data_IF_152262326170
#
_entry.id   IF_152262326170
#
_cell.length_a   1.000
_cell.length_b   1.000
_cell.length_c   1.000
_cell.angle_alpha   90.00
_cell.angle_beta   90.00
_cell.angle_gamma   90.00
#
_symmetry.space_group_name_H-M   'P 1'
#
loop_
_entity.id
_entity.type
_entity.pdbx_description
1 polymer ?
#
# COMPACT_ATOMS: atom_id res chain seq x y z
N UNK A 1 -20.07 -15.11 -14.92
CA UNK A 1 -20.62 -14.50 -14.77
C UNK A 1 -20.75 -13.18 -16.01
N UNK A 2 -21.73 -13.33 -17.11
CA UNK A 2 -21.90 -12.20 -18.17
C UNK A 2 -22.58 -10.87 -17.04
N UNK A 3 -22.69 -9.67 -16.81
CA UNK A 3 -23.29 -8.75 -17.09
C UNK A 3 -23.23 -7.81 -18.04
N UNK A 4 -24.72 -7.31 -18.42
CA UNK A 4 -24.71 -6.52 -19.69
C UNK A 4 -25.53 -5.50 -19.26
N UNK A 5 -25.03 -4.43 -19.84
CA UNK A 5 -25.44 -3.03 -19.58
C UNK A 5 -25.67 -2.09 -20.93
N UNK A 6 -27.05 -2.00 -20.88
CA UNK A 6 -27.77 -1.92 -21.89
C UNK A 6 -28.22 -0.04 -21.73
N UNK A 7 -28.91 0.49 -23.16
CA UNK A 7 -29.37 2.12 -22.13
C UNK A 7 -30.79 1.88 -22.50
N UNK A 8 -31.04 2.26 -21.27
CA UNK A 8 -32.40 2.75 -20.90
C UNK A 8 -32.84 3.99 -20.96
N UNK A 9 -34.31 4.42 -20.78
CA UNK A 9 -34.80 5.72 -20.49
C UNK A 9 -35.21 5.73 -19.39
N UNK A 10 -34.94 7.07 -18.42
CA UNK A 10 -35.32 7.00 -16.80
C UNK A 10 -36.96 6.83 -17.25
N UNK A 11 -38.05 6.15 -17.19
CA UNK A 11 -39.49 6.56 -17.10
C UNK A 11 -39.91 8.05 -16.69
N UNK A 12 -39.17 8.63 -15.19
CA UNK A 12 -39.88 9.76 -14.84
C UNK A 12 -38.70 11.31 -15.24
N UNK A 13 -37.59 11.27 -16.14
CA UNK A 13 -36.95 12.33 -16.55
C UNK A 13 -36.73 12.37 -18.04
N UNK A 14 -36.71 10.57 -18.62
CA UNK A 14 -36.10 10.95 -19.80
C UNK A 14 -34.75 10.32 -20.20
N UNK A 15 -34.19 11.11 -19.34
CA UNK A 15 -32.17 10.92 -19.33
C UNK A 15 -31.96 9.58 -19.69
N UNK A 16 -31.02 9.47 -19.60
CA UNK A 16 -30.26 7.77 -20.51
C UNK A 16 -29.41 7.33 -19.53
N UNK A 17 -30.03 5.91 -18.61
CA UNK A 17 -29.62 5.33 -18.05
C UNK A 17 -28.89 3.95 -18.19
N UNK A 18 -27.53 3.32 -17.83
CA UNK A 18 -27.46 1.99 -17.88
C UNK A 18 -28.20 1.11 -16.98
N UNK A 19 -28.77 0.26 -17.63
CA UNK A 19 -29.40 -0.92 -17.12
C UNK A 19 -28.83 -1.75 -17.01
N UNK A 20 -28.45 -2.48 -15.48
CA UNK A 20 -27.64 -3.47 -15.60
C UNK A 20 -28.62 -5.09 -15.68
N UNK A 21 -28.30 -5.99 -16.37
CA UNK A 21 -28.97 -7.19 -15.94
C UNK A 21 -27.87 -8.46 -16.27
N UNK A 22 -28.29 -9.40 -15.09
CA UNK A 22 -27.10 -10.99 -15.64
C UNK A 22 -28.20 -11.52 -16.74
N UNK A 23 -26.71 -11.94 -17.66
CA UNK A 23 -27.45 -12.62 -18.98
C UNK A 23 -26.82 -13.92 -18.48
N UNK A 24 -28.06 -14.98 -18.63
CA UNK A 24 -28.30 -16.26 -18.51
C UNK A 24 -27.48 -16.89 -19.92
N UNK A 25 -27.09 -18.09 -19.70
CA UNK A 25 -26.43 -18.51 -20.68
C UNK A 25 -26.77 -19.34 -22.12
N UNK A 26 -28.26 -19.42 -22.14
CA UNK A 26 -29.28 -19.83 -22.97
C UNK A 26 -29.80 -18.38 -23.89
N UNK A 27 -29.95 -17.07 -23.22
CA UNK A 27 -29.70 -15.60 -23.61
C UNK A 27 -28.76 -15.03 -24.47
N UNK A 28 -29.19 -14.66 -26.28
CA UNK A 28 -28.42 -14.20 -26.47
C UNK A 28 -27.95 -12.67 -26.69
N UNK A 29 -26.44 -12.24 -26.99
CA UNK A 29 -26.05 -10.87 -26.01
C UNK A 29 -26.88 -9.60 -27.03
N UNK A 30 -27.54 -8.56 -25.91
CA UNK A 30 -28.51 -7.70 -26.95
C UNK A 30 -27.39 -7.07 -27.36
N UNK A 31 -28.20 -6.93 -29.38
CA UNK A 31 -27.26 -5.79 -30.09
C UNK A 31 -27.03 -4.06 -29.51
N UNK A 32 -27.67 -3.52 -28.66
CA UNK A 32 -27.60 -2.77 -28.03
C UNK A 32 -26.99 -2.15 -26.92
N UNK A 33 -26.20 -3.63 -26.62
CA UNK A 33 -25.38 -3.90 -24.93
C UNK A 33 -23.74 -2.84 -25.16
N UNK A 34 -23.75 -1.52 -24.61
CA UNK A 34 -22.81 -1.18 -24.91
C UNK A 34 -22.09 -1.55 -23.71
N UNK A 35 -21.56 -2.16 -22.23
CA UNK A 35 -21.09 -2.65 -21.80
C UNK A 35 -21.72 -4.42 -21.34
N UNK A 36 -20.50 -4.93 -21.58
CA UNK A 36 -20.43 -6.44 -21.34
C UNK A 36 -19.50 -6.97 -19.78
N UNK A 37 -19.90 -6.80 -19.13
CA UNK A 37 -18.86 -7.07 -17.59
C UNK A 37 -18.47 -8.69 -17.51
N UNK A 38 -17.58 -9.42 -17.61
CA UNK A 38 -17.19 -10.56 -17.64
C UNK A 38 -16.52 -10.77 -16.31
N UNK A 39 -17.08 -11.76 -15.29
CA UNK A 39 -17.03 -11.72 -13.66
C UNK A 39 -16.81 -13.16 -13.26
N UNK A 40 -15.73 -13.54 -13.11
CA UNK A 40 -15.18 -14.71 -13.23
C UNK A 40 -15.52 -15.66 -14.46
N UNK A 41 -15.52 -15.57 -15.36
CA UNK A 41 -16.01 -16.01 -16.91
C UNK A 41 -15.49 -17.76 -16.68
N UNK A 42 -16.48 -18.69 -17.04
CA UNK A 42 -16.00 -19.71 -17.32
C UNK A 42 -16.00 -19.66 -19.46
N UNK A 43 -14.67 -20.69 -19.88
CA UNK A 43 -15.02 -20.50 -21.31
C UNK A 43 -15.71 -20.59 -21.99
N UNK A 44 -17.08 -21.02 -21.41
CA UNK A 44 -18.34 -21.14 -22.17
C UNK A 44 -19.02 -19.59 -21.88
N UNK A 45 -18.85 -18.89 -21.59
CA UNK A 45 -19.05 -17.33 -21.03
C UNK A 45 -18.14 -16.44 -22.25
N UNK A 46 -16.74 -16.78 -21.81
CA UNK A 46 -15.97 -16.39 -23.27
C UNK A 46 -16.44 -16.49 -24.21
N UNK A 47 -16.12 -17.98 -24.94
CA UNK A 47 -16.62 -18.13 -26.63
C UNK A 47 -17.89 -17.38 -27.17
N UNK A 48 -19.06 -17.35 -25.75
CA UNK A 48 -20.24 -16.31 -26.22
C UNK A 48 -19.64 -14.63 -26.58
N UNK A 49 -19.02 -13.88 -26.14
CA UNK A 49 -18.74 -12.69 -26.09
C UNK A 49 -17.51 -13.02 -27.19
N UNK A 50 -16.72 -13.79 -26.98
CA UNK A 50 -15.90 -13.61 -28.53
C UNK A 50 -16.74 -13.80 -29.52
N UNK A 51 -17.37 -14.72 -29.85
CA UNK A 51 -18.66 -14.84 -31.59
C UNK A 51 -19.21 -13.78 -31.23
N UNK A 52 -19.61 -12.65 -30.32
CA UNK A 52 -20.47 -11.43 -30.54
C UNK A 52 -19.69 -10.19 -31.08
N UNK A 53 -18.74 -10.25 -30.06
CA UNK A 53 -17.68 -8.86 -30.60
C UNK A 53 -16.55 -9.15 -31.36
N UNK A 54 -16.93 -10.33 -32.20
CA UNK A 54 -15.76 -10.90 -32.90
C UNK A 54 -14.25 -10.94 -32.36
N UNK A 55 -13.62 -10.74 -30.78
CA UNK A 55 -12.44 -10.46 -30.37
C UNK A 55 -12.27 -12.42 -29.79
N UNK A 56 -10.64 -11.92 -29.14
CA UNK A 56 -10.26 -13.47 -28.56
C UNK A 56 -10.60 -12.60 -26.86
N UNK A 57 -10.83 -13.17 -26.17
CA UNK A 57 -10.89 -12.94 -24.43
C UNK A 57 -9.35 -13.59 -23.68
N UNK A 58 -8.58 -12.25 -23.25
CA UNK A 58 -7.50 -13.09 -22.80
C UNK A 58 -7.58 -14.09 -21.62
N UNK A 59 -6.73 -14.98 -21.27
CA UNK A 59 -6.62 -16.00 -20.15
C UNK A 59 -6.06 -14.84 -19.03
N UNK A 60 -6.47 -15.53 -17.45
CA UNK A 60 -5.88 -15.22 -16.51
C UNK A 60 -4.34 -14.92 -16.72
N UNK A 61 -3.90 -15.84 -17.44
CA UNK A 61 -2.28 -16.41 -17.22
C UNK A 61 -2.03 -14.76 -18.27
N UNK A 62 -2.32 -14.73 -19.07
CA UNK A 62 -2.09 -13.82 -20.06
C UNK A 62 -2.33 -12.16 -19.38
N UNK A 63 -3.25 -12.02 -18.54
CA UNK A 63 -3.55 -10.96 -17.59
C UNK A 63 -2.74 -10.41 -16.85
N UNK A 64 -2.26 -11.65 -16.16
CA UNK A 64 -0.92 -11.69 -15.32
C UNK A 64 0.48 -11.31 -15.48
N UNK A 65 0.76 -11.07 -16.84
CA UNK A 65 2.41 -10.35 -17.24
C UNK A 65 2.38 -9.40 -17.13
N UNK A 66 3.78 -8.61 -17.47
CA UNK A 66 4.47 -7.77 -16.87
C UNK A 66 4.63 -7.15 -18.33
N UNK A 67 4.69 -7.90 -19.11
CA UNK A 67 5.14 -6.74 -20.39
C UNK A 67 4.58 -6.08 -21.18
N UNK A 68 4.22 -4.24 -21.16
CA UNK A 68 3.13 -3.66 -21.60
C UNK A 68 2.96 -4.07 -22.92
N UNK A 69 3.62 -4.89 -23.86
CA UNK A 69 3.51 -4.99 -25.01
C UNK A 69 2.25 -6.04 -25.56
N UNK A 70 2.29 -7.07 -24.13
CA UNK A 70 1.16 -8.01 -24.15
C UNK A 70 0.14 -7.81 -23.43
N UNK A 71 -0.03 -6.75 -22.41
CA UNK A 71 -1.08 -5.93 -21.88
C UNK A 71 -2.09 -5.04 -22.58
N UNK A 72 -1.50 -4.07 -23.49
CA UNK A 72 -1.63 -2.83 -24.21
C UNK A 72 -1.61 -3.20 -25.59
N UNK A 73 -2.14 -3.90 -26.56
CA UNK A 73 -2.23 -4.20 -27.66
C UNK A 73 -3.57 -3.99 -28.89
N UNK A 74 -3.50 -4.02 -29.73
CA UNK A 74 -4.90 -3.96 -30.69
C UNK A 74 -4.73 -5.33 -31.52
N UNK A 75 -5.66 -6.04 -31.86
CA UNK A 75 -5.92 -6.97 -32.74
C UNK A 75 -7.48 -6.89 -33.39
N UNK A 76 -7.84 -7.81 -33.95
CA UNK A 76 -8.47 -7.99 -34.95
C UNK A 76 -9.81 -6.62 -34.75
N UNK A 77 -9.92 -5.24 -35.10
CA UNK A 77 -10.23 -3.85 -34.63
C UNK A 77 -10.68 -3.83 -33.36
N UNK A 78 -10.00 -4.44 -32.48
CA UNK A 78 -10.42 -4.22 -30.58
C UNK A 78 -9.01 -3.91 -30.37
N UNK A 79 -9.07 -2.45 -29.45
CA UNK A 79 -8.19 -2.28 -28.42
C UNK A 79 -8.43 -3.21 -27.04
N UNK A 80 -7.00 -3.89 -26.74
CA UNK A 80 -7.04 -4.61 -25.30
C UNK A 80 -6.00 -4.08 -24.49
N UNK A 81 -6.94 -3.77 -23.38
CA UNK A 81 -5.94 -2.53 -22.31
C UNK A 81 -6.37 -3.38 -20.52
N UNK A 82 -4.73 -4.31 -20.30
CA UNK A 82 -4.98 -4.71 -19.03
C UNK A 82 -4.36 -3.87 -18.47
N UNK A 83 -5.31 -3.69 -17.18
CA UNK A 83 -4.68 -3.03 -15.80
C UNK A 83 -4.70 -3.88 -14.26
N UNK A 84 -3.59 -3.32 -13.40
CA UNK A 84 -3.63 -3.89 -11.99
C UNK A 84 -4.93 -2.96 -11.62
N UNK A 85 -5.77 -3.61 -10.91
CA UNK A 85 -6.54 -2.67 -9.70
C UNK A 85 -6.50 -2.68 -8.20
N UNK A 86 -6.44 -2.15 -7.04
CA UNK A 86 -6.53 -2.57 -6.16
C UNK A 86 -7.72 -2.93 -5.70
N UNK A 87 -8.11 -4.14 -5.17
CA UNK A 87 -9.02 -4.62 -4.37
C UNK A 87 -9.29 -4.49 -2.92
N UNK A 88 -9.79 -4.67 -2.49
CA UNK A 88 -10.52 -5.05 -1.00
C UNK A 88 -9.47 -4.34 0.12
N UNK A 89 -9.83 -2.91 -0.46
CA UNK A 89 -8.60 -1.81 0.60
C UNK A 89 -9.21 -1.70 1.94
N UNK A 90 -10.33 -2.12 1.93
CA UNK A 90 -11.50 -2.10 3.29
C UNK A 90 -11.28 -3.32 4.45
N UNK A 91 -10.52 -4.60 4.06
CA UNK A 91 -9.76 -6.07 4.49
C UNK A 91 -8.03 -5.74 4.40
N UNK A 92 -7.88 -6.48 5.55
CA UNK A 92 -6.36 -6.89 5.44
C UNK A 92 -5.87 -7.62 4.41
N UNK A 93 -6.78 -7.99 3.49
CA UNK A 93 -6.21 -8.85 2.40
C UNK A 93 -6.29 -8.03 0.66
N UNK A 94 -5.97 -6.74 1.26
CA UNK A 94 -5.80 -5.55 -0.37
C UNK A 94 -4.69 -6.06 -1.50
N UNK A 95 -5.54 -6.23 -2.47
CA UNK A 95 -4.52 -7.30 -3.29
C UNK A 95 -4.82 -6.48 -4.65
N UNK A 96 -3.33 -6.42 -5.59
CA UNK A 96 -3.98 -6.30 -6.98
C UNK A 96 -4.63 -7.46 -7.94
N UNK A 97 -5.81 -6.98 -8.64
CA UNK A 97 -5.73 -7.54 -9.74
C UNK A 97 -5.76 -7.19 -11.25
N UNK A 98 -5.73 -8.44 -11.83
CA UNK A 98 -5.92 -7.98 -13.33
C UNK A 98 -7.08 -7.66 -14.05
N UNK A 99 -7.44 -6.57 -14.74
CA UNK A 99 -8.95 -5.91 -15.56
C UNK A 99 -8.77 -5.74 -16.55
N UNK A 100 -9.07 -6.48 -18.06
CA UNK A 100 -8.85 -6.13 -19.21
C UNK A 100 -10.22 -5.43 -19.60
N UNK A 101 -9.78 -4.36 -20.04
CA UNK A 101 -11.02 -3.32 -20.78
C UNK A 101 -10.81 -3.62 -22.47
N UNK A 102 -11.86 -4.29 -23.11
CA UNK A 102 -11.69 -4.79 -24.35
C UNK A 102 -12.34 -3.34 -25.18
N UNK A 103 -12.06 -2.41 -26.18
CA UNK A 103 -12.44 -1.53 -26.63
C UNK A 103 -13.16 -2.00 -27.94
N UNK A 104 -14.26 -2.17 -28.49
CA UNK A 104 -14.36 -2.62 -30.50
C UNK A 104 -15.71 -2.05 -30.62
N UNK A 105 -15.95 -1.38 -31.93
CA UNK A 105 -16.65 -0.48 -32.17
C UNK A 105 -17.73 0.31 -31.32
N UNK A 106 -17.18 0.92 -30.91
CA UNK A 106 -18.15 1.51 -29.32
C UNK A 106 -18.76 0.84 -28.56
N UNK A 107 -18.53 -0.21 -28.18
CA UNK A 107 -18.87 -1.39 -27.22
C UNK A 107 -17.59 -1.62 -25.97
N UNK A 108 -17.84 -1.69 -24.74
CA UNK A 108 -16.71 -1.87 -24.02
C UNK A 108 -17.37 -3.45 -23.78
N UNK A 109 -15.95 -4.44 -23.93
CA UNK A 109 -16.19 -5.47 -22.88
C UNK A 109 -15.03 -4.89 -21.68
N UNK A 110 -15.54 -5.59 -20.41
CA UNK A 110 -14.61 -5.84 -19.04
C UNK A 110 -14.39 -7.42 -18.32
N UNK A 111 -13.08 -8.06 -18.51
CA UNK A 111 -12.78 -8.91 -17.73
C UNK A 111 -12.12 -8.75 -16.29
N UNK A 112 -12.88 -9.59 -15.26
CA UNK A 112 -11.90 -9.41 -14.42
C UNK A 112 -12.17 -10.75 -13.43
N UNK A 113 -11.36 -11.02 -12.64
CA UNK A 113 -11.56 -12.15 -11.17
C UNK A 113 -11.51 -12.14 -9.81
N UNK A 114 -12.14 -10.69 -9.74
CA UNK A 114 -12.36 -10.23 -8.71
C UNK A 114 -13.17 -8.47 -8.50
N UNK A 115 -13.14 -7.98 -7.41
CA UNK A 115 -14.82 -7.17 -7.50
C UNK A 115 -14.12 -5.59 -7.08
N UNK A 116 -13.10 -4.75 -8.13
CA UNK A 116 -12.97 -3.36 -7.40
C UNK A 116 -14.19 -2.83 -7.17
N UNK A 117 -14.17 -1.66 -5.91
CA UNK A 117 -14.81 -1.28 -5.54
C UNK A 117 -15.33 0.36 -6.25
N UNK A 118 -14.14 0.49 -7.56
CA UNK A 118 -14.70 1.74 -8.43
C UNK A 118 -15.13 0.92 -9.69
N UNK A 119 -15.54 -0.15 -9.65
CA UNK A 119 -16.75 -0.94 -10.68
C UNK A 119 -18.44 -0.69 -10.16
N UNK A 120 -17.74 -0.91 -8.62
CA UNK A 120 -19.52 -0.69 -8.17
C UNK A 120 -19.86 0.69 -7.89
N UNK A 121 -18.89 0.47 -7.57
CA UNK A 121 -19.12 2.84 -7.59
C UNK A 121 -19.59 3.27 -8.82
N UNK A 122 -19.49 2.62 -9.66
CA UNK A 122 -19.67 3.75 -11.40
C UNK A 122 -20.79 2.48 -11.60
N UNK A 123 -20.91 1.52 -11.45
CA UNK A 123 -22.52 0.93 -11.73
C UNK A 123 -23.65 1.30 -10.95
N UNK A 124 -23.27 1.80 -9.62
CA UNK A 124 -24.41 2.38 -8.70
C UNK A 124 -24.48 4.00 -9.50
N UNK A 125 -23.80 4.40 -9.93
CA UNK A 125 -23.57 5.98 -10.08
C UNK A 125 -24.41 5.65 -11.92
N UNK A 126 -23.65 5.24 -12.61
CA UNK A 126 -24.59 5.00 -13.86
C UNK A 126 -25.99 4.36 -14.24
N UNK A 127 -26.17 4.03 -12.67
CA UNK A 127 -27.98 3.55 -12.80
C UNK A 127 -28.82 4.51 -12.39
N UNK A 128 -28.23 6.01 -12.18
CA UNK A 128 -28.84 6.97 -12.10
C UNK A 128 -29.26 7.75 -13.10
N UNK A 129 -29.76 8.29 -13.40
CA UNK A 129 -30.41 9.51 -14.57
C UNK A 129 -29.36 10.74 -14.25
N UNK A 130 -28.03 10.22 -15.56
CA UNK A 130 -27.21 11.67 -15.68
C UNK A 130 -27.01 11.79 -17.02
N UNK A 131 -27.19 13.53 -17.64
CA UNK A 131 -27.11 13.53 -18.83
C UNK A 131 -25.73 13.44 -19.83
N UNK A 132 -25.55 12.36 -19.36
CA UNK A 132 -23.86 11.62 -20.28
C UNK A 132 -24.44 10.81 -21.53
N UNK A 133 -23.49 10.78 -22.62
CA UNK A 133 -23.13 10.16 -24.23
C UNK A 133 -23.29 8.74 -23.11
N UNK A 134 -23.86 7.67 -23.73
CA UNK A 134 -24.38 6.47 -23.68
C UNK A 134 -23.13 5.56 -24.51
N UNK A 135 -22.03 5.46 -24.36
CA UNK A 135 -21.22 5.09 -25.43
C UNK A 135 -19.90 4.44 -24.96
N UNK A 136 -19.59 3.13 -25.14
CA UNK A 136 -18.39 2.27 -24.90
C UNK A 136 -17.11 2.93 -24.38
N UNK A 137 -16.92 3.87 -25.07
CA UNK A 137 -15.60 5.13 -24.80
C UNK A 137 -16.20 5.87 -23.46
N UNK A 138 -17.22 6.49 -23.56
CA UNK A 138 -17.49 7.13 -22.27
C UNK A 138 -17.70 5.76 -20.97
N UNK A 139 -18.34 4.96 -21.22
CA UNK A 139 -18.29 3.93 -20.19
C UNK A 139 -16.77 3.92 -19.19
N UNK A 140 -15.67 3.69 -20.93
CA UNK A 140 -14.37 2.85 -20.22
C UNK A 140 -13.77 4.64 -19.48
N UNK A 141 -13.35 5.65 -19.96
CA UNK A 141 -13.53 6.42 -19.68
C UNK A 141 -13.96 6.82 -18.28
N UNK A 142 -15.60 6.71 -17.71
CA UNK A 142 -15.92 7.00 -16.63
C UNK A 142 -15.86 6.14 -15.76
N UNK A 143 -15.29 4.78 -15.70
CA UNK A 143 -14.69 3.71 -15.11
C UNK A 143 -13.30 4.20 -14.90
N UNK A 144 -12.59 4.57 -15.46
CA UNK A 144 -10.75 5.47 -15.27
C UNK A 144 -11.44 6.35 -14.32
N UNK A 145 -11.89 7.23 -14.61
CA UNK A 145 -12.50 8.38 -13.53
C UNK A 145 -12.53 7.70 -12.21
N UNK A 146 -13.50 6.68 -12.36
CA UNK A 146 -13.79 6.32 -10.60
C UNK A 146 -12.90 5.56 -10.61
N UNK A 147 -11.76 4.96 -10.71
CA UNK A 147 -10.32 4.48 -10.12
C UNK A 147 -9.98 5.14 -9.81
N UNK A 148 -9.58 6.65 -10.29
CA UNK A 148 -8.64 7.56 -10.26
C UNK A 148 -9.33 8.57 -8.67
N UNK A 149 -10.52 8.40 -8.40
CA UNK A 149 -11.30 9.04 -7.45
C UNK A 149 -11.08 7.91 -6.41
N UNK A 150 -11.36 6.98 -6.62
CA UNK A 150 -11.40 5.64 -5.19
C UNK A 150 -9.62 6.29 -4.98
N UNK A 151 -8.26 5.51 -5.75
CA UNK A 151 -7.29 5.98 -5.62
C UNK A 151 -6.98 7.43 -4.52
N UNK A 152 -7.04 8.27 -4.90
CA UNK A 152 -7.86 9.60 -4.12
C UNK A 152 -8.02 9.58 -2.99
N UNK A 153 -9.16 9.03 -2.75
CA UNK A 153 -9.80 8.75 -1.11
C UNK A 153 -9.14 7.26 -0.58
N UNK A 154 -8.55 6.29 -1.56
CA UNK A 154 -7.16 5.97 -0.95
C UNK A 154 -6.07 6.29 -0.10
N UNK A 155 -5.23 6.92 -1.16
CA UNK A 155 -4.23 8.08 -0.39
C UNK A 155 -4.43 9.07 0.47
N UNK A 156 -5.80 9.73 0.65
CA UNK A 156 -5.70 10.69 1.30
C UNK A 156 -6.09 9.46 2.76
N UNK A 157 -7.06 8.81 3.19
CA UNK A 157 -6.86 8.08 4.10
C UNK A 157 -5.58 7.05 4.56
N UNK A 158 -5.02 7.14 3.94
CA UNK A 158 -3.58 6.18 3.97
C UNK A 158 -2.63 7.90 4.82
N UNK A 159 -2.54 8.69 4.44
CA UNK A 159 -1.74 10.27 4.29
C UNK A 159 -2.58 10.14 6.30
N UNK A 160 -3.93 10.17 6.68
CA UNK A 160 -4.22 10.62 7.48
C UNK A 160 -3.71 9.71 8.50
N UNK A 161 -3.70 8.20 8.22
CA UNK A 161 -3.07 7.13 9.62
C UNK A 161 -1.17 7.10 9.13
N UNK A 162 -0.78 7.64 8.84
CA UNK A 162 0.62 7.75 8.58
C UNK A 162 1.14 9.44 9.64
N UNK A 163 0.11 10.38 9.25
CA UNK A 163 -0.07 11.00 10.37
C UNK A 163 -0.06 10.70 11.77
N UNK A 164 -1.09 10.08 12.10
CA UNK A 164 -1.52 9.53 13.42
C UNK A 164 -0.34 8.46 14.23
N UNK A 165 0.40 7.68 13.00
CA UNK A 165 1.51 6.84 13.63
C UNK A 165 2.77 7.89 13.85
N UNK A 166 2.73 9.06 12.78
CA UNK A 166 4.13 10.11 13.31
C UNK A 166 3.61 10.50 14.55
N UNK A 167 2.91 10.93 14.91
CA UNK A 167 2.33 11.87 15.96
C UNK A 167 2.75 10.92 17.33
N UNK A 168 2.63 9.55 17.15
CA UNK A 168 2.65 8.67 18.22
C UNK A 168 4.25 8.35 18.71
N UNK A 169 5.13 8.25 17.45
CA UNK A 169 6.27 8.00 17.40
C UNK A 169 7.00 9.33 18.06
N UNK A 170 6.55 10.23 18.00
CA UNK A 170 7.25 11.73 18.68
C UNK A 170 6.60 12.28 19.66
N UNK A 171 5.90 11.14 20.17
CA UNK A 171 4.62 11.73 21.69
C UNK A 171 6.09 11.32 22.28
N UNK A 172 6.03 12.37 23.94
CA UNK A 172 6.59 12.21 25.48
C UNK A 172 6.28 11.00 26.05
N UNK A 173 7.10 9.80 26.66
CA UNK A 173 6.74 8.52 26.89
C UNK A 173 7.13 8.89 28.54
N UNK A 174 6.51 8.66 29.53
CA UNK A 174 7.00 8.43 31.36
C UNK A 174 7.70 7.24 31.62
N UNK A 175 7.43 6.08 30.63
CA UNK A 175 7.72 4.92 30.79
C UNK A 175 8.74 4.17 29.73
N UNK A 176 10.16 3.96 29.81
CA UNK A 176 10.82 3.55 28.81
C UNK A 176 10.47 2.25 28.22
N UNK A 177 9.78 1.24 29.21
CA UNK A 177 9.50 0.02 28.76
C UNK A 177 7.89 -0.06 27.22
N UNK A 178 7.06 0.44 28.01
CA UNK A 178 6.11 0.91 26.98
C UNK A 178 6.11 1.71 25.85
N UNK A 179 7.50 2.23 26.44
CA UNK A 179 7.54 3.09 24.76
C UNK A 179 8.46 2.07 23.36
N UNK A 180 9.01 1.50 23.83
CA UNK A 180 9.65 0.35 22.75
C UNK A 180 8.71 -0.48 22.20
N UNK A 181 8.05 -0.98 23.08
CA UNK A 181 6.67 -1.96 23.19
C UNK A 181 6.34 -1.14 21.25
N UNK A 182 5.50 0.22 21.70
CA UNK A 182 4.65 1.38 21.01
C UNK A 182 5.16 1.54 19.62
N UNK A 183 7.17 1.93 19.67
CA UNK A 183 7.74 1.88 18.59
C UNK A 183 7.77 0.36 17.49
N UNK A 184 8.02 -0.49 18.39
CA UNK A 184 7.86 -1.72 17.45
C UNK A 184 6.62 -2.10 16.87
N UNK A 185 5.36 -1.60 17.89
CA UNK A 185 3.95 -1.85 16.79
C UNK A 185 3.67 -0.82 15.64
N UNK A 186 4.44 0.41 15.97
CA UNK A 186 4.63 1.55 15.33
C UNK A 186 5.21 1.01 13.44
N UNK A 187 6.40 0.87 14.11
CA UNK A 187 7.06 -0.48 12.85
C UNK A 187 6.45 -1.10 11.99
N UNK A 188 5.81 -2.11 12.81
CA UNK A 188 4.67 -2.80 11.79
C UNK A 188 3.86 -2.29 11.25
N UNK A 189 3.09 -1.41 11.99
CA UNK A 189 2.45 -0.34 11.37
C UNK A 189 2.26 0.39 10.00
N UNK A 190 3.61 0.95 10.09
CA UNK A 190 4.08 1.38 8.84
C UNK A 190 4.73 0.81 7.74
N UNK A 191 5.03 -0.66 8.67
CA UNK A 191 5.59 -1.59 7.33
C UNK A 191 4.13 -2.13 6.43
N UNK A 192 3.02 -2.37 7.23
CA UNK A 192 1.55 -2.38 6.57
C UNK A 192 0.96 -1.53 5.30
N UNK A 193 1.47 -0.08 5.86
CA UNK A 193 1.03 1.08 4.89
C UNK A 193 1.64 0.98 4.04
N UNK A 194 2.67 0.97 3.77
CA UNK A 194 3.99 0.71 2.59
C UNK A 194 3.43 0.03 1.87
N UNK A 195 2.96 -1.47 2.34
CA UNK A 195 2.65 -2.54 0.99
C UNK A 195 1.58 -2.08 0.54
N UNK A 196 0.40 -1.42 1.29
CA UNK A 196 -0.84 -0.72 0.57
C UNK A 196 -0.23 0.30 -0.31
N UNK A 197 0.62 1.83 -0.11
CA UNK A 197 1.09 2.57 -0.41
C UNK A 197 1.87 1.93 -1.58
N UNK A 198 2.42 1.07 -1.90
CA UNK A 198 3.37 0.17 -3.28
C UNK A 198 2.33 -0.66 -3.66
N UNK A 199 1.64 -1.06 -3.48
CA UNK A 199 0.10 -1.69 -4.37
C UNK A 199 -0.71 -0.51 -5.20
N UNK A 200 -0.74 0.67 -4.13
CA UNK A 200 -1.59 1.54 -4.55
C UNK A 200 -0.81 2.64 -6.18
N UNK A 201 0.10 2.88 -5.83
CA UNK A 201 1.41 3.49 -7.00
C UNK A 201 1.53 2.29 -7.86
N UNK A 202 1.43 1.01 -8.13
CA UNK A 202 1.37 0.42 -8.80
C UNK A 202 0.14 0.34 -9.73
N UNK A 203 -0.89 0.42 -9.09
CA UNK A 203 -2.62 0.59 -9.79
C UNK A 203 -2.03 1.57 -10.53
N UNK A 204 -2.04 2.93 -10.24
CA UNK A 204 -1.60 3.92 -10.87
C UNK A 204 -0.80 4.15 -11.36
N UNK A 205 0.01 3.57 -11.64
CA UNK A 205 1.50 3.58 -12.75
C UNK A 205 0.42 2.67 -14.35
N UNK A 206 -0.65 1.49 -13.67
CA UNK A 206 -1.11 0.93 -14.84
C UNK A 206 -1.82 1.46 -15.47
N UNK A 207 -2.87 2.26 -14.53
CA UNK A 207 -4.12 3.06 -15.24
C UNK A 207 -3.25 4.23 -16.14
N UNK A 208 -1.80 4.66 -15.60
CA UNK A 208 -1.10 5.52 -16.40
C UNK A 208 -0.76 5.18 -18.16
N UNK A 209 -0.58 3.80 -18.09
CA UNK A 209 0.08 3.24 -19.15
C UNK A 209 -1.53 3.02 -20.22
N UNK A 210 -2.80 2.96 -19.53
CA UNK A 210 -3.89 3.02 -20.10
C UNK A 210 -4.37 4.30 -20.58
N UNK A 211 -3.91 5.15 -19.57
CA UNK A 211 -4.61 6.76 -20.53
C UNK A 211 -3.53 6.93 -21.36
N UNK A 212 -2.44 6.63 -21.57
CA UNK A 212 -1.02 7.15 -22.37
C UNK A 212 -1.26 6.32 -23.65
N UNK A 213 -1.83 5.07 -23.75
CA UNK A 213 -2.05 3.95 -24.75
C UNK A 213 -3.19 4.72 -25.58
N UNK A 214 -4.29 5.39 -24.79
CA UNK A 214 -5.29 5.90 -25.04
C UNK A 214 -5.18 6.84 -25.94
N UNK A 215 -4.53 8.23 -25.09
CA UNK A 215 -4.11 9.22 -25.86
C UNK A 215 -3.19 8.67 -27.23
N UNK A 216 -2.68 8.27 -27.33
CA UNK A 216 -1.64 8.02 -28.00
C UNK A 216 -2.98 7.71 -29.58
N UNK A 217 -3.63 6.38 -28.99
CA UNK A 217 -4.36 5.94 -30.19
C UNK A 217 -5.32 7.26 -31.10
N UNK A 218 -6.06 7.99 -29.58
CA UNK A 218 -7.11 8.87 -29.97
C UNK A 218 -6.32 10.18 -31.43
N UNK A 219 -4.95 9.94 -30.49
CA UNK A 219 -3.87 11.40 -32.08
C UNK A 219 -4.08 10.71 -33.38
N UNK A 220 -3.88 9.53 -33.09
CA UNK A 220 -4.17 8.47 -35.01
C UNK A 220 -5.44 8.54 -35.11
N UNK A 221 -6.14 8.44 -34.64
CA UNK A 221 -7.49 8.24 -35.59
C UNK A 221 -8.38 9.39 -35.11
N UNK A 222 -7.89 10.53 -34.88
CA UNK A 222 -8.63 12.00 -34.75
C UNK A 222 -9.32 12.18 -34.00
N UNK A 223 -9.44 11.47 -32.74
CA UNK A 223 -11.20 11.47 -32.49
C UNK A 223 -11.50 13.17 -31.85
N UNK A 224 -12.31 13.23 -31.68
CA UNK A 224 -13.35 14.81 -31.36
C UNK A 224 -12.40 15.48 -30.32
N UNK A 225 -11.78 16.79 -30.08
CA UNK A 225 -11.39 17.37 -29.20
C UNK A 225 -11.57 17.24 -28.07
N UNK A 226 -12.53 17.55 -27.31
CA UNK A 226 -13.35 17.00 -26.63
C UNK A 226 -12.54 15.97 -25.48
N UNK A 227 -12.82 14.37 -26.37
CA UNK A 227 -12.24 13.61 -25.74
C UNK A 227 -11.13 13.62 -25.31
N UNK A 228 -9.92 13.67 -26.23
CA UNK A 228 -8.61 14.28 -26.14
C UNK A 228 -8.30 14.94 -25.09
N UNK A 229 -9.20 16.01 -24.92
CA UNK A 229 -8.45 17.15 -23.79
C UNK A 229 -9.08 16.31 -22.18
N UNK A 230 -10.28 15.06 -21.91
CA UNK A 230 -11.06 14.73 -21.31
C UNK A 230 -9.63 13.72 -20.56
N UNK A 231 -8.85 12.83 -21.58
CA UNK A 231 -8.08 11.84 -20.94
C UNK A 231 -7.12 12.69 -20.98
N UNK A 232 -6.37 13.72 -21.64
CA UNK A 232 -5.16 14.55 -20.93
C UNK A 232 -5.32 15.21 -19.70
N UNK A 233 -6.95 15.76 -18.78
CA UNK A 233 -7.11 16.06 -18.22
C UNK A 233 -7.00 15.27 -16.89
N UNK A 234 -7.57 13.79 -17.16
CA UNK A 234 -7.65 12.36 -16.18
C UNK A 234 -5.94 12.00 -16.08
N UNK A 235 -5.25 12.19 -16.92
CA UNK A 235 -3.97 12.11 -16.58
C UNK A 235 -2.82 13.22 -16.21
N UNK A 236 -3.32 14.16 -15.81
CA UNK A 236 -2.67 15.06 -15.27
C UNK A 236 -3.12 15.02 -13.49
N UNK A 237 -4.50 14.64 -13.11
CA UNK A 237 -4.80 14.82 -12.21
C UNK A 237 -3.95 13.21 -11.81
N UNK A 238 -4.56 12.03 -12.53
CA UNK A 238 -3.50 10.80 -12.08
C UNK A 238 -2.33 10.94 -11.79
N UNK A 239 -0.97 12.09 -12.33
CA UNK A 239 -0.08 12.12 -12.23
C UNK A 239 0.13 13.07 -10.86
N UNK A 240 -1.08 13.72 -10.58
CA UNK A 240 -0.60 14.58 -9.09
C UNK A 240 -0.71 13.33 -7.69
N UNK A 241 -1.57 12.27 -8.04
CA UNK A 241 -1.84 11.44 -6.94
C UNK A 241 -0.69 10.27 -7.68
N UNK A 242 0.14 10.45 -8.05
CA UNK A 242 1.73 9.59 -7.93
C UNK A 242 2.24 10.72 -7.70
N UNK A 243 2.73 12.06 -7.68
CA UNK A 243 3.43 12.94 -6.65
C UNK A 243 2.81 12.50 -5.31
N UNK A 244 1.57 12.53 -5.25
CA UNK A 244 1.63 12.43 -3.53
C UNK A 244 2.00 11.33 -3.31
N UNK A 245 1.36 10.03 -3.81
CA UNK A 245 2.03 8.77 -3.22
C UNK A 245 3.28 8.39 -3.24
N UNK A 246 4.39 9.11 -3.86
CA UNK A 246 5.87 9.23 -3.98
C UNK A 246 5.73 10.09 -2.43
N UNK A 247 5.23 11.35 -2.17
CA UNK A 247 5.36 11.74 -1.01
C UNK A 247 5.29 11.16 0.44
N UNK A 248 4.18 10.64 0.62
CA UNK A 248 3.38 9.77 1.09
C UNK A 248 4.73 8.49 1.38
N UNK A 249 5.29 7.99 0.59
CA UNK A 249 6.55 7.30 0.45
C UNK A 249 7.68 7.54 1.26
N UNK A 250 8.42 8.17 0.74
CA UNK A 250 9.07 8.96 1.37
C UNK A 250 9.19 9.88 2.91
N UNK A 251 7.67 10.28 3.20
CA UNK A 251 7.33 10.27 4.39
C UNK A 251 7.32 8.93 5.44
N UNK A 252 6.28 7.81 4.65
CA UNK A 252 6.85 6.52 5.44
C UNK A 252 8.11 5.98 5.50
N UNK A 253 9.24 6.09 4.79
CA UNK A 253 10.44 5.87 5.17
C UNK A 253 11.24 6.49 5.82
N UNK A 254 10.87 8.08 6.03
CA UNK A 254 11.74 8.69 6.99
C UNK A 254 11.09 8.55 8.64
N UNK A 255 9.76 7.47 8.86
CA UNK A 255 9.16 7.49 9.69
C UNK A 255 9.18 6.34 10.38
N UNK A 256 9.94 5.36 9.52
CA UNK A 256 10.59 4.09 9.86
C UNK A 256 12.17 4.03 10.32
N UNK A 257 13.06 4.63 9.62
CA UNK A 257 13.98 5.31 9.66
C UNK A 257 14.58 6.04 11.01
N UNK A 258 13.28 7.28 11.53
CA UNK A 258 13.48 7.80 12.52
C UNK A 258 13.05 6.62 14.21
N UNK A 259 11.66 6.01 13.55
CA UNK A 259 11.68 4.64 14.67
C UNK A 259 13.04 4.19 14.70
N UNK A 260 13.20 3.14 13.77
CA UNK A 260 14.21 2.90 14.30
C UNK A 260 15.87 3.36 15.06
N UNK A 261 15.82 4.43 14.81
CA UNK A 261 16.92 5.62 15.47
C UNK A 261 16.16 4.96 17.17
N UNK A 262 15.35 5.71 17.58
CA UNK A 262 14.61 5.61 18.66
C UNK A 262 14.73 4.28 19.06
N UNK A 263 14.67 3.35 18.62
CA UNK A 263 14.58 2.06 19.37
C UNK A 263 16.22 2.20 19.54
N UNK A 264 17.25 1.97 19.12
CA UNK A 264 18.45 2.28 19.01
C UNK A 264 19.28 3.14 20.05
N UNK A 265 18.91 4.25 20.30
CA UNK A 265 18.93 5.10 21.01
C UNK A 265 18.19 4.23 22.60
N UNK A 266 16.91 3.57 22.85
CA UNK A 266 16.79 2.89 23.98
C UNK A 266 18.17 2.02 24.16
N UNK A 267 18.08 0.70 23.19
CA UNK A 267 18.92 0.01 23.40
C UNK A 267 20.28 0.27 24.01
N UNK A 268 20.76 1.25 23.13
CA UNK A 268 22.26 1.94 23.37
C UNK A 268 22.04 2.59 25.28
N UNK A 269 20.88 2.83 24.85
CA UNK A 269 20.97 3.17 27.00
C UNK A 269 20.64 2.28 27.45
N UNK A 270 20.02 1.23 27.56
CA UNK A 270 19.96 0.12 28.25
C UNK A 270 21.53 -1.15 28.56
N UNK A 271 21.96 -0.54 27.24
CA UNK A 271 23.46 -1.34 27.01
C UNK A 271 24.39 -0.29 28.21
N UNK A 272 24.16 1.03 28.27
CA UNK A 272 25.00 2.03 28.84
C UNK A 272 24.95 1.92 30.34
N UNK A 273 23.68 1.63 30.52
CA UNK A 273 23.23 1.18 32.13
C UNK A 273 24.14 -0.04 32.72
N UNK A 274 23.88 -1.06 31.64
CA UNK A 274 24.45 -2.28 32.46
C UNK A 274 26.34 -2.67 32.25
N UNK A 275 26.94 -1.55 31.29
CA UNK A 275 28.35 -1.39 31.18
C UNK A 275 28.56 -0.49 32.47
N UNK A 276 28.00 0.50 33.01
CA UNK A 276 28.12 1.59 34.13
C UNK A 276 28.23 0.65 35.27
N UNK A 277 26.85 -0.69 35.44
CA UNK A 277 26.79 -1.48 36.85
C UNK A 277 27.96 -2.69 36.67
N UNK A 278 28.67 -2.82 35.54
CA UNK A 278 29.81 -3.60 35.24
C UNK A 278 31.03 -3.17 35.67
N UNK A 279 31.32 -1.79 35.48
CA UNK A 279 32.40 -1.36 35.56
C UNK A 279 32.61 -0.85 37.55
N UNK A 280 31.56 -0.63 37.85
CA UNK A 280 31.18 0.02 39.62
C UNK A 280 31.15 -1.61 40.23
N UNK A 281 31.06 -2.52 39.62
CA UNK A 281 30.81 -3.87 40.30
C UNK A 281 32.20 -4.95 40.46
N UNK A 282 32.57 -4.49 39.48
CA UNK A 282 34.09 -6.06 38.92
C UNK A 282 35.05 -5.51 39.64
N UNK A 283 35.81 -4.48 39.96
CA UNK A 283 36.97 -4.05 40.89
C UNK A 283 36.42 -4.89 42.22
N UNK A 284 35.19 -4.11 43.18
CA UNK A 284 35.03 -4.52 44.27
C UNK A 284 34.85 -6.26 44.19
N UNK A 285 34.29 -6.85 43.48
CA UNK A 285 34.61 -8.46 43.54
C UNK A 285 35.59 -9.20 42.90
N UNK A 286 36.70 -8.50 41.85
CA UNK A 286 37.95 -8.70 42.19
C UNK A 286 38.85 -9.00 43.65
N UNK A 287 38.80 -7.96 44.17
CA UNK A 287 39.37 -7.76 45.63
C UNK A 287 38.35 -9.10 46.32
N UNK A 288 37.42 -9.13 46.62
CA UNK A 288 36.53 -10.24 47.37
C UNK A 288 36.94 -11.48 46.36
N UNK A 289 37.45 -11.87 45.38
CA UNK A 289 37.68 -12.85 45.02
C UNK A 289 38.90 -13.25 45.32
N UNK A 290 39.73 -12.22 45.65
CA UNK A 290 41.82 -12.07 45.70
C UNK A 290 42.09 -12.39 47.07
N UNK A 291 40.81 -12.00 48.40
CA UNK A 291 40.87 -12.47 49.49
C UNK A 291 40.26 -13.42 49.78
N UNK A 292 39.41 -14.06 49.06
CA UNK A 292 38.54 -15.33 49.27
C UNK A 292 39.93 -16.74 48.55
N UNK A 293 40.63 -16.09 48.28
CA UNK A 293 41.29 -17.38 47.58
C UNK A 293 42.38 -18.46 48.83
N UNK A 294 42.39 -19.47 48.37
CA UNK A 294 42.84 -20.45 49.91
C UNK A 294 44.57 -20.50 50.01
N UNK A 295 44.99 -19.43 50.11
CA UNK A 295 46.84 -19.33 49.76
C UNK A 295 47.22 -19.15 50.81
N UNK A 296 48.55 -20.11 51.63
CA UNK A 296 49.53 -20.53 52.53
C UNK A 296 49.83 -19.39 52.95
N UNK A 297 49.96 -17.86 52.59
CA UNK A 297 50.90 -17.05 52.57
C UNK A 297 49.99 -15.76 52.20
N UNK A 298 49.19 -15.32 52.79
CA UNK A 298 48.45 -14.37 52.76
C UNK A 298 48.88 -12.54 54.07
N UNK A 299 50.39 -11.87 53.69
CA UNK A 299 50.58 -11.63 55.06
C UNK A 299 49.07 -10.15 56.11
N UNK A 300 48.41 -10.07 55.18
CA UNK A 300 47.32 -8.83 55.04
C UNK A 300 46.21 -10.21 56.07
N UNK A 301 45.99 -11.18 56.01
CA UNK A 301 44.47 -11.62 57.06
C UNK A 301 45.49 -11.09 58.26
N UNK A 302 46.49 -11.74 58.54
CA UNK A 302 46.88 -11.95 60.50
C UNK A 302 46.84 -10.49 60.82
N UNK A 303 47.09 -9.41 59.84
CA UNK A 303 46.19 -8.05 60.39
C UNK A 303 45.11 -7.99 60.83
N UNK A 304 45.05 -7.16 61.97
CA UNK A 304 43.91 -7.27 63.25
C UNK A 304 42.84 -6.17 61.97
N UNK A 305 43.63 -4.93 60.78
CA UNK A 305 42.32 -4.34 60.06
C UNK A 305 42.85 -4.44 58.78
N UNK A 306 43.07 -5.94 58.49
CA UNK A 306 42.65 -6.44 57.08
C UNK A 306 41.44 -6.68 56.42
N UNK A 307 40.88 -7.13 56.91
CA UNK A 307 39.35 -7.12 56.67
C UNK A 307 39.02 -6.21 56.69
N UNK A 308 38.77 -4.89 57.42
CA UNK A 308 38.31 -3.22 57.38
C UNK A 308 38.90 -2.84 56.15
N UNK A 309 40.06 -3.12 56.02
CA UNK A 309 40.69 -2.33 54.59
C UNK A 309 40.31 -2.97 53.93
N UNK A 310 40.24 -4.19 53.46
CA UNK A 310 39.43 -4.68 52.34
C UNK A 310 38.30 -4.28 52.03
N UNK A 311 37.04 -4.22 52.81
CA UNK A 311 35.79 -3.51 53.08
C UNK A 311 35.75 -2.14 52.10
N UNK A 312 37.00 -1.16 53.35
CA UNK A 312 37.02 0.04 52.54
C UNK A 312 38.01 -0.24 50.89
N UNK A 313 38.28 -0.65 50.46
CA UNK A 313 39.16 -0.40 48.95
C UNK A 313 38.11 -1.20 48.55
N UNK A 314 37.23 -2.18 48.50
CA UNK A 314 35.65 -2.31 47.90
C UNK A 314 35.00 -0.99 47.66
N UNK A 315 34.39 -0.71 48.89
CA UNK A 315 33.74 0.46 48.84
C UNK A 315 34.64 1.95 47.94
N UNK A 316 35.34 1.94 47.91
CA UNK A 316 36.27 3.03 47.33
C UNK A 316 36.65 2.89 46.10
N UNK A 317 36.45 1.56 45.67
CA UNK A 317 36.66 0.98 44.21
C UNK A 317 35.18 1.27 43.04
N UNK A 318 34.26 0.96 44.28
CA UNK A 318 32.86 1.11 43.64
C UNK A 318 32.56 2.50 43.25
N UNK A 319 32.70 3.49 44.39
CA UNK A 319 32.73 4.90 44.15
C UNK A 319 33.11 5.67 43.76
N UNK A 320 34.87 5.36 43.17
CA UNK A 320 35.34 6.06 42.14
C UNK A 320 34.74 6.36 40.66
N UNK A 321 34.56 4.78 40.08
CA UNK A 321 34.30 4.84 39.02
C UNK A 321 32.67 5.67 38.75
N UNK A 322 32.19 4.89 39.59
CA UNK A 322 30.39 5.63 39.92
C UNK A 322 30.57 7.40 40.14
N UNK A 323 31.67 8.72 40.83
CA UNK A 323 31.74 9.45 40.67
C UNK A 323 32.46 10.23 39.23
N UNK A 324 32.90 9.23 39.00
CA UNK A 324 33.76 9.75 37.59
C UNK A 324 32.85 9.81 36.36
N UNK A 325 31.70 8.58 36.29
CA UNK A 325 30.84 8.78 35.25
C UNK A 325 29.80 9.45 35.57
N UNK A 326 29.37 10.69 36.74
CA UNK A 326 28.51 11.33 36.99
C UNK A 326 28.75 12.24 36.71
N UNK A 327 30.39 12.55 36.72
CA UNK A 327 30.90 13.69 36.61
C UNK A 327 30.46 14.15 35.06
N UNK A 328 31.05 13.26 34.38
CA UNK A 328 30.84 12.86 32.85
C UNK A 328 30.08 13.33 32.44
N UNK A 329 28.31 13.49 33.33
CA UNK A 329 27.62 13.31 32.69
C UNK A 329 27.22 12.11 31.74
N UNK A 330 27.86 10.76 31.83
CA UNK A 330 27.24 9.33 31.34
C UNK A 330 26.32 9.18 32.11
N UNK A 331 25.99 9.36 33.23
CA UNK A 331 24.60 8.69 34.24
C UNK A 331 23.31 10.19 33.78
#
# INVERSE_FOLDING_TARGET
MIFVHQPNACASTGQPLLERRLLEMSEPIPPDALWIDLIEPTRQEDHKVEAFLGISIPTREEMEDIEPSELLYVENGARYMTGRLLCRVDTDDARLTGVTFILRDNKLATVRYDDPQAFRMFVHRAARPAGVLLTGEAILAGLIETVIDRAADVLQAQGERIDRLSRRIFAEHSDPSARNAELQDTLRALGRHNELLSQQRESLVSVERILLSLSASYRVSKAPREIREEVRSTLRDLQSLEEHASFLSGKIQFLLDATLGLVNLEQNNIIKLFSVMAVVFMPPTLIASMYGMNFKVMPELDWGFGYPMAVVMMVVAAILPYAFFRWKRWL
#
